data_IF_546472827539
#
_entry.id   IF_546472827539
#
_cell.length_a   1.000
_cell.length_b   1.000
_cell.length_c   1.000
_cell.angle_alpha   90.00
_cell.angle_beta   90.00
_cell.angle_gamma   90.00
#
_symmetry.space_group_name_H-M   'P 1'
#
loop_
_entity.id
_entity.type
_entity.pdbx_description
1 polymer ?
#
# COMPACT_ATOMS: atom_id res chain seq x y z
N UNK A 1 -17.68 10.25 -25.46
CA UNK A 1 -16.91 10.07 -24.27
C UNK A 1 -15.62 10.08 -24.42
N UNK A 2 -15.17 10.21 -23.84
CA UNK A 2 -13.45 10.87 -23.87
C UNK A 2 -13.16 10.22 -22.56
N UNK A 3 -12.47 8.44 -23.02
CA UNK A 3 -12.19 7.53 -22.06
C UNK A 3 -10.74 8.02 -21.11
N UNK A 4 -10.64 8.22 -19.95
CA UNK A 4 -9.99 8.45 -19.05
C UNK A 4 -8.70 7.92 -19.44
N UNK A 5 -7.35 7.74 -20.49
CA UNK A 5 -6.56 6.96 -20.17
C UNK A 5 -6.17 5.96 -18.95
N UNK A 6 -5.71 4.60 -19.03
CA UNK A 6 -5.67 3.83 -17.91
C UNK A 6 -4.29 4.13 -17.19
N UNK A 7 -4.50 4.03 -16.15
CA UNK A 7 -2.92 4.21 -14.88
C UNK A 7 -2.18 3.50 -15.51
N UNK A 8 -0.23 4.17 -15.47
CA UNK A 8 0.45 3.73 -15.90
C UNK A 8 0.67 2.53 -14.74
N UNK A 9 0.79 0.99 -14.38
CA UNK A 9 0.99 0.93 -13.26
C UNK A 9 2.30 -0.44 -13.19
N UNK A 10 2.93 -0.17 -12.66
CA UNK A 10 4.04 -0.88 -12.10
C UNK A 10 3.58 -1.80 -10.68
N UNK A 11 4.13 -3.01 -10.49
CA UNK A 11 4.26 -3.64 -9.50
C UNK A 11 5.16 -5.09 -8.90
N UNK A 12 6.61 -4.60 -8.43
CA UNK A 12 7.43 -5.50 -8.46
C UNK A 12 8.00 -5.64 -6.39
N UNK A 13 8.63 -6.75 -5.81
CA UNK A 13 8.83 -6.98 -5.30
C UNK A 13 10.17 -6.56 -4.86
N UNK A 14 9.95 -5.90 -3.63
CA UNK A 14 11.34 -4.99 -3.09
C UNK A 14 12.01 -4.99 -1.71
N UNK A 15 13.14 -5.22 -1.34
CA UNK A 15 13.53 -5.33 -0.26
C UNK A 15 13.87 -6.59 0.55
N UNK A 16 13.95 -7.20 1.67
CA UNK A 16 14.37 -8.03 2.37
C UNK A 16 13.43 -9.21 2.50
N UNK A 17 12.16 -8.73 2.67
CA UNK A 17 10.92 -8.84 3.27
C UNK A 17 10.20 -9.59 1.94
N UNK A 18 10.42 -9.01 0.33
CA UNK A 18 9.90 -8.95 -0.73
C UNK A 18 8.53 -8.49 -0.54
N UNK A 19 8.56 -7.43 0.14
CA UNK A 19 7.05 -6.89 0.14
C UNK A 19 7.41 -5.74 -1.53
N UNK A 20 5.59 -5.96 -2.32
CA UNK A 20 4.53 -5.52 -3.04
C UNK A 20 4.88 -4.19 -3.29
N UNK A 21 6.29 -3.24 -3.93
CA UNK A 21 6.11 -2.22 -3.99
C UNK A 21 5.20 -1.48 -5.32
N UNK A 22 4.09 -0.77 -4.79
CA UNK A 22 3.80 -0.57 -6.60
C UNK A 22 3.85 1.22 -7.10
N UNK A 23 3.90 1.50 -8.21
CA UNK A 23 4.04 2.53 -9.09
C UNK A 23 2.78 2.77 -9.41
N UNK A 24 2.07 3.94 -9.20
CA UNK A 24 0.35 4.27 -9.82
C UNK A 24 1.34 5.61 -10.58
N UNK A 25 1.32 5.61 -12.06
CA UNK A 25 1.47 7.14 -12.57
C UNK A 25 0.13 7.44 -13.36
N UNK A 26 -0.37 8.86 -13.36
CA UNK A 26 -0.69 9.27 -14.94
C UNK A 26 -0.27 9.77 -16.14
N UNK A 27 -0.89 9.28 -17.01
CA UNK A 27 -0.33 8.90 -17.67
C UNK A 27 -0.28 10.74 -18.70
N UNK A 28 -1.13 11.74 -18.33
CA UNK A 28 -1.36 13.00 -18.74
C UNK A 28 -0.41 13.88 -18.01
N UNK A 29 -0.35 13.81 -16.74
CA UNK A 29 -0.22 15.09 -15.88
C UNK A 29 1.53 14.35 -15.36
N UNK A 30 1.92 12.97 -15.74
CA UNK A 30 3.27 12.57 -15.54
C UNK A 30 3.46 12.30 -13.98
N UNK A 31 2.36 12.98 -13.22
CA UNK A 31 2.62 12.52 -11.45
C UNK A 31 2.71 11.29 -11.22
N UNK A 32 3.13 10.86 -10.21
CA UNK A 32 3.23 9.20 -9.68
C UNK A 32 3.22 9.34 -8.17
N UNK A 33 2.47 8.43 -7.68
CA UNK A 33 2.60 7.95 -6.08
C UNK A 33 3.17 6.68 -6.43
N UNK A 34 3.70 6.28 -5.21
CA UNK A 34 4.68 5.23 -5.04
C UNK A 34 4.08 4.38 -3.49
N UNK A 35 3.81 3.58 -3.60
CA UNK A 35 2.82 2.56 -2.19
C UNK A 35 3.42 2.24 -1.93
N UNK A 36 4.02 1.83 -0.57
CA UNK A 36 4.60 0.59 0.26
C UNK A 36 6.72 0.28 -0.68
N UNK A 37 7.05 1.56 -0.55
CA UNK A 37 8.73 1.18 -0.70
C UNK A 37 9.36 1.02 0.21
N UNK A 38 9.26 -0.86 0.58
CA UNK A 38 9.64 -1.62 1.55
C UNK A 38 11.27 -1.43 1.39
N UNK A 39 11.69 -1.17 -0.04
CA UNK A 39 13.59 -1.57 0.03
C UNK A 39 13.92 -0.81 -1.59
N UNK A 40 15.30 -1.12 -1.97
CA UNK A 40 15.48 -0.75 -3.25
C UNK A 40 15.21 0.77 -3.94
N UNK A 41 15.41 1.87 -3.52
CA UNK A 41 14.90 3.07 -3.90
C UNK A 41 16.18 3.23 -4.93
N UNK A 42 17.00 2.52 -5.17
CA UNK A 42 17.61 3.23 -6.67
C UNK A 42 16.78 2.41 -7.92
N UNK A 43 16.18 1.19 -7.64
CA UNK A 43 15.27 0.66 -8.83
C UNK A 43 14.23 1.68 -9.00
N UNK A 44 13.43 1.45 -8.13
CA UNK A 44 12.27 2.47 -8.22
C UNK A 44 12.58 3.81 -8.57
N UNK A 45 13.80 4.77 -8.14
CA UNK A 45 14.05 5.50 -8.97
C UNK A 45 14.39 5.37 -10.88
N UNK A 46 14.95 4.28 -10.82
CA UNK A 46 15.28 4.16 -11.94
C UNK A 46 14.07 4.16 -12.82
N UNK A 47 13.28 3.36 -12.51
CA UNK A 47 11.77 2.71 -12.86
C UNK A 47 10.60 4.12 -13.52
N UNK A 48 10.83 4.95 -12.21
CA UNK A 48 9.78 6.24 -12.60
C UNK A 48 10.75 7.04 -13.72
N UNK A 49 11.93 6.79 -13.79
CA UNK A 49 12.52 7.63 -14.76
C UNK A 49 12.31 7.22 -16.17
N UNK A 50 12.73 5.84 -16.40
CA UNK A 50 12.23 4.94 -17.39
C UNK A 50 10.22 5.51 -17.93
N UNK A 51 9.73 5.44 -17.02
CA UNK A 51 8.43 5.51 -17.03
C UNK A 51 8.08 7.44 -17.49
N UNK A 52 9.49 8.12 -17.56
CA UNK A 52 9.03 9.67 -17.55
C UNK A 52 8.13 9.94 -16.25
N UNK A 53 8.04 9.50 -15.21
CA UNK A 53 7.15 9.97 -13.78
C UNK A 53 7.74 10.68 -12.70
N UNK A 54 7.17 11.74 -12.41
CA UNK A 54 7.22 12.75 -11.42
C UNK A 54 7.21 12.20 -10.05
N UNK A 55 7.74 11.68 -9.12
CA UNK A 55 7.32 11.03 -8.19
C UNK A 55 6.83 12.67 -7.02
N UNK A 56 5.63 12.43 -6.56
CA UNK A 56 4.69 13.20 -5.52
C UNK A 56 4.42 13.26 -4.77
N UNK A 57 3.81 12.03 -4.98
CA UNK A 57 3.63 11.08 -2.76
C UNK A 57 4.01 9.79 -2.69
N UNK A 58 4.66 9.56 -2.05
CA UNK A 58 4.76 7.99 -0.87
C UNK A 58 3.91 7.96 0.01
N UNK A 59 2.59 6.99 -0.56
CA UNK A 59 1.92 6.47 0.47
C UNK A 59 2.07 5.39 1.50
N UNK A 60 1.38 4.72 2.39
CA UNK A 60 1.84 3.40 2.63
C UNK A 60 0.84 2.53 3.70
N UNK A 61 0.47 1.46 3.33
CA UNK A 61 -1.16 0.55 3.42
C UNK A 61 -0.77 0.74 5.16
N UNK A 62 0.48 0.55 5.35
CA UNK A 62 0.86 0.40 6.81
C UNK A 62 2.43 0.79 7.32
N UNK A 63 2.59 0.52 8.67
CA UNK A 63 4.19 0.83 8.85
C UNK A 63 4.48 -0.32 9.69
N UNK A 64 4.79 -1.31 9.03
CA UNK A 64 5.78 -2.55 9.12
C UNK A 64 6.72 -2.26 8.42
N UNK A 65 8.06 -2.13 9.27
CA UNK A 65 9.57 -1.91 8.18
C UNK A 65 9.58 -2.35 7.12
N UNK A 66 9.19 -3.16 6.52
CA UNK A 66 9.22 -3.73 5.22
C UNK A 66 8.41 -2.82 4.07
N UNK A 67 7.17 -1.96 4.48
CA UNK A 67 6.26 -1.13 3.66
C UNK A 67 6.86 0.25 3.34
N UNK A 68 7.99 0.14 3.90
CA UNK A 68 8.70 1.60 4.13
C UNK A 68 9.85 1.68 4.25
N UNK A 69 10.65 1.12 4.40
CA UNK A 69 12.15 1.50 4.49
C UNK A 69 12.94 2.06 3.65
N UNK A 70 12.10 2.15 2.36
CA UNK A 70 12.89 2.87 1.35
C UNK A 70 12.10 4.26 0.96
N UNK A 71 11.33 4.72 1.79
CA UNK A 71 10.56 6.11 2.01
C UNK A 71 11.47 7.53 2.79
N UNK A 72 12.65 7.13 3.16
CA UNK A 72 13.26 8.33 3.60
C UNK A 72 14.08 8.74 2.56
N UNK A 73 14.70 7.72 1.84
CA UNK A 73 16.22 8.12 0.50
C UNK A 73 15.00 8.56 -0.80
N UNK A 74 14.09 7.69 -0.99
CA UNK A 74 12.95 8.26 -1.88
C UNK A 74 12.46 9.76 -1.84
N UNK A 75 12.02 10.13 -0.59
CA UNK A 75 11.64 11.51 -0.31
C UNK A 75 12.86 12.34 -0.55
N UNK A 76 13.97 12.35 0.27
CA UNK A 76 15.36 12.70 -0.10
C UNK A 76 15.81 12.71 -1.75
N UNK A 77 15.38 12.09 -2.34
CA UNK A 77 15.78 12.53 -4.18
C UNK A 77 14.70 12.66 -4.93
N UNK A 78 13.52 12.94 -4.05
CA UNK A 78 12.56 13.64 -5.49
C UNK A 78 11.68 14.97 -4.56
N UNK A 79 11.54 14.63 -3.37
CA UNK A 79 10.95 15.95 -2.80
C UNK A 79 9.42 15.46 -2.43
N UNK A 80 9.37 14.08 -2.51
CA UNK A 80 8.00 13.62 -2.60
C UNK A 80 7.24 13.61 -0.95
N UNK A 81 6.61 13.57 -0.92
CA UNK A 81 5.39 14.10 0.38
C UNK A 81 5.50 12.20 0.81
N UNK A 82 5.65 11.99 2.26
CA UNK A 82 5.28 10.95 2.84
C UNK A 82 3.59 10.98 3.63
N UNK A 83 3.38 9.75 3.45
CA UNK A 83 1.64 9.90 3.60
C UNK A 83 1.20 7.97 4.72
N UNK A 84 0.55 8.41 5.48
CA UNK A 84 0.66 7.25 6.85
C UNK A 84 -0.58 7.24 7.24
N UNK A 85 -1.50 6.34 7.59
CA UNK A 85 -2.48 6.56 8.64
C UNK A 85 -2.24 7.07 10.10
N UNK A 86 -2.88 7.30 10.59
CA UNK A 86 -2.02 8.14 12.20
C UNK A 86 -1.81 7.06 12.88
N UNK A 87 -3.25 6.32 13.28
CA UNK A 87 -3.00 5.39 14.33
C UNK A 87 -1.76 4.16 14.28
N UNK A 88 -0.66 4.62 13.02
CA UNK A 88 0.23 3.48 12.80
C UNK A 88 1.89 4.06 13.02
N UNK A 89 1.33 5.83 13.87
CA UNK A 89 2.52 6.04 13.88
C UNK A 89 3.40 5.73 15.01
N UNK A 90 2.92 5.09 15.87
CA UNK A 90 3.28 4.19 17.10
C UNK A 90 4.49 2.83 16.27
N UNK A 91 3.88 2.27 15.19
CA UNK A 91 4.84 1.69 14.14
C UNK A 91 5.90 2.29 13.70
N UNK A 92 5.70 3.15 13.01
CA UNK A 92 6.41 4.29 12.23
C UNK A 92 7.60 4.27 13.22
N UNK A 93 7.40 4.99 14.56
CA UNK A 93 8.44 5.46 15.62
C UNK A 93 9.19 4.49 16.30
N UNK A 94 9.08 3.42 16.13
CA UNK A 94 9.19 1.98 16.58
C UNK A 94 10.20 0.84 15.50
N UNK A 95 10.54 1.79 14.34
CA UNK A 95 11.05 1.21 13.24
C UNK A 95 12.52 0.62 13.59
N UNK A 96 13.26 0.89 14.72
CA UNK A 96 14.39 0.53 14.92
C UNK A 96 14.01 -1.23 16.22
N UNK A 97 13.19 -0.79 16.51
CA UNK A 97 13.24 -1.76 17.21
C UNK A 97 12.21 -3.26 16.52
N UNK A 98 11.61 -3.01 15.35
CA UNK A 98 11.36 -3.91 14.19
C UNK A 98 12.23 -3.52 13.59
N UNK A 99 13.31 -3.33 13.00
CA UNK A 99 14.18 -3.90 12.25
C UNK A 99 15.25 -5.26 13.42
N UNK A 100 15.23 -4.71 14.30
CA UNK A 100 16.57 -5.61 15.67
C UNK A 100 15.26 -6.70 15.24
N UNK A 101 14.28 -6.81 15.50
CA UNK A 101 13.36 -8.13 15.39
C UNK A 101 13.46 -8.82 14.16
N UNK A 102 13.35 -8.68 13.13
CA UNK A 102 13.53 -9.51 11.41
C UNK A 102 15.06 -8.87 11.43
N UNK A 103 16.24 -8.92 12.35
CA UNK A 103 17.20 -8.66 11.86
C UNK A 103 17.78 -7.96 10.43
N UNK A 104 17.06 -6.79 10.18
CA UNK A 104 17.40 -5.95 8.90
C UNK A 104 18.24 -4.40 9.88
N UNK A 105 18.76 -4.13 8.76
CA UNK A 105 19.67 -2.80 9.28
C UNK A 105 18.63 -1.83 9.01
N UNK A 106 19.14 -1.46 10.26
CA UNK A 106 18.01 0.01 10.68
C UNK A 106 18.99 1.01 9.59
N UNK A 107 17.88 2.37 9.29
CA UNK A 107 18.14 3.88 8.49
C UNK A 107 16.78 4.33 8.99
N UNK A 108 17.08 5.54 9.96
CA UNK A 108 16.10 6.49 10.14
C UNK A 108 15.55 7.06 8.80
N UNK A 109 13.90 6.94 8.91
CA UNK A 109 13.00 7.63 8.23
C UNK A 109 12.11 8.38 8.84
N UNK A 110 12.58 10.13 8.18
CA UNK A 110 11.88 11.02 8.67
C UNK A 110 10.17 10.59 8.89
N UNK A 111 9.68 11.69 9.85
CA UNK A 111 8.30 11.17 10.04
C UNK A 111 7.08 11.56 9.34
N UNK A 112 6.10 10.83 9.04
CA UNK A 112 5.21 11.46 7.63
C UNK A 112 4.66 12.56 7.68
N UNK A 113 4.71 13.02 6.56
CA UNK A 113 4.34 14.57 6.36
C UNK A 113 2.95 14.72 6.51
N UNK A 114 1.99 13.99 6.12
CA UNK A 114 0.34 14.09 6.03
C UNK A 114 -0.20 12.74 6.43
N UNK A 115 -1.13 12.82 7.20
CA UNK A 115 -2.18 12.07 7.43
C UNK A 115 -3.24 11.41 6.65
N UNK A 116 -3.00 10.07 6.20
CA UNK A 116 -4.05 9.56 5.23
C UNK A 116 -5.70 9.20 6.54
N UNK A 117 -6.53 9.31 5.61
CA UNK A 117 -8.00 9.46 6.53
C UNK A 117 -8.86 8.41 5.84
N UNK A 118 -9.91 8.36 5.96
CA UNK A 118 -10.86 7.54 5.70
C UNK A 118 -11.44 8.05 4.32
N UNK A 119 -11.69 7.45 2.99
CA UNK A 119 -12.38 7.82 1.96
C UNK A 119 -11.83 9.71 1.00
N UNK A 120 -10.29 9.54 1.86
CA UNK A 120 -9.69 10.29 0.89
C UNK A 120 -9.41 10.23 -0.26
N UNK A 121 -9.06 10.80 -1.17
CA UNK A 121 -8.99 11.18 -2.38
C UNK A 121 -7.80 11.34 -2.67
N UNK A 122 -6.49 10.48 -3.36
CA UNK A 122 -5.16 10.25 -3.22
C UNK A 122 -4.90 11.91 -4.42
N UNK A 123 -3.60 12.05 -4.29
CA UNK A 123 -2.80 13.01 -4.98
C UNK A 123 -3.13 12.96 -6.38
N UNK A 124 -3.03 11.78 -6.89
CA UNK A 124 -3.02 11.92 -8.72
C UNK A 124 -4.39 11.66 -9.08
N UNK A 125 -5.35 12.31 -8.35
CA UNK A 125 -7.21 12.69 -8.35
C UNK A 125 -7.85 11.50 -9.00
N UNK A 126 -7.59 10.23 -8.94
CA UNK A 126 -7.47 9.09 -9.55
C UNK A 126 -7.90 7.53 -8.38
N UNK A 127 -7.42 7.81 -7.25
CA UNK A 127 -7.85 6.80 -6.23
C UNK A 127 -8.08 7.17 -5.01
N UNK A 128 -8.43 5.86 -4.29
CA UNK A 128 -9.33 6.67 -2.89
C UNK A 128 -8.40 5.78 -1.93
N UNK A 129 -8.33 6.41 -0.62
CA UNK A 129 -7.56 5.69 0.59
C UNK A 129 -9.11 5.22 1.41
N UNK A 130 -8.89 3.55 2.02
CA UNK A 130 -9.56 2.96 2.25
C UNK A 130 -9.35 2.30 3.57
N UNK A 131 -10.40 3.10 4.66
CA UNK A 131 -9.47 2.51 6.08
C UNK A 131 -9.82 1.28 6.13
N UNK A 132 -8.44 0.08 6.28
CA UNK A 132 -9.46 -1.25 6.66
C UNK A 132 -8.10 -1.76 7.49
N UNK A 133 -8.56 -1.07 8.94
CA UNK A 133 -7.80 -1.78 10.04
C UNK A 133 -7.68 -3.17 10.32
N UNK A 134 -6.99 -4.02 10.82
CA UNK A 134 -6.98 -5.23 11.92
C UNK A 134 -5.96 -5.87 11.51
N UNK A 135 -4.82 -5.59 10.67
CA UNK A 135 -3.48 -5.90 10.51
C UNK A 135 -2.95 -5.52 11.21
N UNK A 136 -2.94 -3.82 10.97
CA UNK A 136 -2.59 -2.70 11.78
C UNK A 136 -3.89 -1.76 12.01
N UNK A 137 -3.61 -1.41 12.97
CA UNK A 137 -4.74 0.01 12.97
C UNK A 137 -5.35 0.09 12.47
N UNK A 138 -3.81 0.90 12.08
CA UNK A 138 -3.90 2.65 10.66
C UNK A 138 -3.82 1.60 9.07
N UNK A 139 -4.12 0.20 9.33
CA UNK A 139 -3.82 0.07 8.01
C UNK A 139 -5.23 0.42 6.81
N UNK A 140 -4.60 0.75 5.90
CA UNK A 140 -5.48 1.68 4.82
C UNK A 140 -5.11 0.56 3.46
N UNK A 141 -6.24 0.93 2.05
CA UNK A 141 -6.37 0.00 1.08
C UNK A 141 -5.93 0.72 0.30
N UNK A 142 -6.10 1.29 -1.01
CA UNK A 142 -5.78 2.36 -2.03
C UNK A 142 -6.99 1.90 -3.12
N UNK A 143 -7.97 2.18 -3.50
CA UNK A 143 -8.99 2.00 -4.35
C UNK A 143 -9.32 3.06 -6.03
N UNK A 144 -8.67 2.31 -6.91
CA UNK A 144 -8.94 3.29 -7.99
C UNK A 144 -9.90 2.59 -9.27
N UNK A 145 -11.52 3.36 -9.06
CA UNK A 145 -12.13 2.91 -9.41
C UNK A 145 -12.14 2.48 -10.95
N UNK A 146 -11.84 3.41 -12.03
CA UNK A 146 -11.67 2.88 -13.10
C UNK A 146 -10.71 2.32 -13.62
N UNK A 147 -10.03 1.75 -13.09
CA UNK A 147 -8.62 0.51 -13.52
C UNK A 147 -9.33 -0.40 -12.81
N UNK A 148 -10.30 -0.67 -11.93
CA UNK A 148 -10.73 -1.68 -11.26
C UNK A 148 -9.31 -2.28 -10.54
N UNK A 149 -8.71 -1.23 -9.94
CA UNK A 149 -7.21 -1.74 -9.31
C UNK A 149 -7.83 -1.67 -7.74
N UNK A 150 -7.25 -2.53 -6.69
CA UNK A 150 -7.35 -2.53 -5.17
C UNK A 150 -5.80 -3.37 -4.60
N UNK A 151 -4.74 -1.85 -3.89
CA UNK A 151 -3.80 -2.31 -3.48
C UNK A 151 -4.33 -2.43 -2.18
N UNK A 152 -4.04 -3.52 -1.72
CA UNK A 152 -4.84 -4.20 -0.18
C UNK A 152 -3.66 -4.07 0.80
N UNK A 153 -2.45 -3.89 0.75
CA UNK A 153 -1.09 -3.92 1.55
C UNK A 153 -1.54 -5.71 2.18
N UNK A 154 -1.80 -5.60 3.05
CA UNK A 154 -1.47 -6.83 4.16
C UNK A 154 -2.81 -7.04 4.91
N UNK A 155 -3.96 -6.40 3.91
CA UNK A 155 -5.53 -6.43 4.80
C UNK A 155 -5.69 -7.36 3.63
N UNK A 156 -5.63 -8.27 2.60
CA UNK A 156 -6.24 -9.33 2.24
C UNK A 156 -5.30 -10.01 1.08
N UNK A 157 -5.08 -11.52 0.93
CA UNK A 157 -4.32 -12.09 0.17
C UNK A 157 -4.86 -12.76 -0.75
N UNK A 158 -4.09 -13.64 -1.36
CA UNK A 158 -4.76 -14.59 -2.41
C UNK A 158 -4.90 -15.95 -1.38
N UNK A 159 -6.15 -15.87 -1.49
CA UNK A 159 -6.74 -17.45 -0.09
C UNK A 159 -6.20 -17.32 1.03
N UNK A 160 -5.75 -15.98 1.75
CA UNK A 160 -5.57 -15.55 2.78
C UNK A 160 -5.89 -14.02 3.27
N UNK A 161 -5.58 -13.50 4.73
CA UNK A 161 -5.50 -12.34 5.07
C UNK A 161 -4.31 -12.17 6.14
N UNK A 162 -4.10 -11.12 6.19
CA UNK A 162 -3.45 -10.56 7.00
C UNK A 162 -2.80 -10.92 8.38
N UNK A 163 -1.84 -11.29 9.10
CA UNK A 163 -1.74 -11.55 10.46
C UNK A 163 -2.57 -10.14 11.53
N UNK A 164 -2.72 -10.89 12.23
CA UNK A 164 -3.69 -10.24 13.25
C UNK A 164 -2.77 -10.29 14.53
N UNK A 165 -1.70 -10.62 14.80
CA UNK A 165 -1.05 -11.40 15.95
C UNK A 165 0.23 -10.40 16.53
N UNK A 166 0.47 -9.69 15.61
CA UNK A 166 1.06 -8.77 15.84
C UNK A 166 1.11 -7.40 16.76
N UNK A 167 1.70 -6.26 17.10
CA UNK A 167 1.19 -5.08 17.72
C UNK A 167 -0.02 -4.32 16.85
N UNK A 168 -0.97 -4.15 18.13
CA UNK A 168 -2.33 -3.46 16.95
C UNK A 168 -3.25 -4.53 16.65
N UNK A 169 -2.63 -5.45 15.86
CA UNK A 169 -3.76 -6.42 15.37
C UNK A 169 -4.85 -7.11 16.05
N UNK A 170 -5.86 -7.02 15.30
CA UNK A 170 -7.08 -7.39 15.61
C UNK A 170 -8.02 -8.16 14.45
N UNK A 171 -8.62 -9.48 14.63
CA UNK A 171 -9.17 -10.42 14.10
C UNK A 171 -10.30 -9.87 13.31
N UNK A 172 -11.21 -9.53 14.39
CA UNK A 172 -12.29 -8.93 14.20
C UNK A 172 -12.63 -7.38 13.62
N UNK A 173 -11.34 -6.69 13.73
CA UNK A 173 -11.38 -5.60 12.36
C UNK A 173 -10.96 -6.09 11.00
N UNK A 174 -10.25 -6.83 10.63
CA UNK A 174 -9.96 -7.35 9.54
C UNK A 174 -10.87 -7.97 9.01
N UNK A 175 -11.59 -8.82 9.84
CA UNK A 175 -12.84 -9.54 9.25
C UNK A 175 -14.09 -8.29 8.48
N UNK A 176 -14.16 -7.56 9.78
CA UNK A 176 -14.98 -6.45 9.63
C UNK A 176 -14.43 -5.78 7.83
N UNK A 177 -13.36 -5.34 8.19
CA UNK A 177 -12.85 -4.55 7.26
C UNK A 177 -12.92 -4.96 5.11
N UNK A 178 -12.43 -6.74 5.57
CA UNK A 178 -12.75 -6.97 4.40
C UNK A 178 -13.90 -7.13 3.76
N UNK A 179 -15.35 -7.80 5.08
CA UNK A 179 -16.51 -7.97 4.51
C UNK A 179 -17.26 -6.49 4.35
N UNK A 180 -16.53 -5.44 4.72
CA UNK A 180 -17.67 -4.37 4.57
C UNK A 180 -17.21 -3.18 3.50
N UNK A 181 -15.58 -3.21 3.42
CA UNK A 181 -15.29 -2.29 2.49
C UNK A 181 -14.28 -3.02 1.13
N UNK A 182 -13.63 -3.80 1.14
CA UNK A 182 -13.14 -4.83 0.25
C UNK A 182 -14.04 -5.52 -0.58
N UNK A 183 -14.78 -6.67 0.23
CA UNK A 183 -16.25 -7.32 -0.69
C UNK A 183 -17.21 -6.63 -1.19
N UNK A 184 -17.24 -5.17 -0.76
CA UNK A 184 -18.39 -4.44 -1.23
C UNK A 184 -18.09 -3.71 -2.86
N UNK A 185 -16.34 -3.66 -3.26
CA UNK A 185 -16.24 -3.29 -4.23
C UNK A 185 -16.16 -4.08 -5.37
N UNK A 186 -15.80 -3.80 -6.58
CA UNK A 186 -16.28 -4.05 -7.99
C UNK A 186 -15.53 -6.28 -8.03
N UNK A 187 -16.36 -7.07 -8.19
CA UNK A 187 -16.10 -8.74 -8.23
C UNK A 187 -14.47 -8.35 -9.08
N UNK A 188 -14.99 -8.05 -10.16
CA UNK A 188 -14.06 -8.23 -11.16
C UNK A 188 -12.37 -7.57 -10.88
N UNK A 189 -12.46 -6.43 -9.74
CA UNK A 189 -11.36 -5.50 -9.64
C UNK A 189 -10.14 -6.74 -9.56
N UNK A 190 -9.15 -6.55 -9.39
CA UNK A 190 -7.33 -6.89 -8.88
C UNK A 190 -7.16 -6.75 -7.76
N UNK A 191 -6.87 -7.50 -7.50
CA UNK A 191 -6.32 -7.10 -5.51
C UNK A 191 -4.57 -7.18 -5.94
N UNK A 192 -4.29 -5.88 -5.58
CA UNK A 192 -2.50 -6.57 -5.44
C UNK A 192 -2.39 -6.27 -3.80
N UNK A 193 -1.99 -7.43 -3.61
CA UNK A 193 -1.47 -7.76 -2.35
C UNK A 193 0.14 -6.95 -1.39
N UNK A 194 0.36 -6.87 -0.62
CA UNK A 194 1.52 -6.77 0.30
C UNK A 194 2.48 -7.54 -0.37
N UNK A 195 2.24 -9.24 -0.12
CA UNK A 195 3.41 -9.76 -0.39
C UNK A 195 3.00 -10.42 -0.95
N UNK A 196 3.52 -11.61 -1.88
CA UNK A 196 3.04 -12.79 -3.37
C UNK A 196 2.17 -11.99 -4.19
N UNK A 197 1.20 -13.46 -4.91
CA UNK A 197 0.61 -13.24 -6.35
C UNK A 197 -0.47 -12.05 -5.51
N UNK A 198 -0.79 -11.59 -6.99
CA UNK A 198 -2.01 -10.33 -7.04
C UNK A 198 -3.00 -11.80 -6.51
N UNK A 199 -4.51 -11.19 -6.87
CA UNK A 199 -5.73 -11.85 -7.16
C UNK A 199 -7.22 -10.99 -7.17
N UNK A 200 -7.95 -11.23 -7.30
CA UNK A 200 -9.56 -10.17 -7.83
C UNK A 200 -10.41 -10.28 -6.45
N UNK A 201 -11.31 -9.77 -6.50
CA UNK A 201 -12.18 -9.29 -5.09
C UNK A 201 -13.29 -10.79 -5.13
N UNK A 202 -13.65 -10.72 -6.49
CA UNK A 202 -14.61 -11.78 -6.67
C UNK A 202 -14.09 -13.37 -6.43
N UNK A 203 -12.74 -13.54 -6.46
CA UNK A 203 -12.13 -15.01 -6.04
C UNK A 203 -11.84 -15.37 -4.80
N UNK A 204 -11.84 -13.67 -3.56
CA UNK A 204 -11.20 -14.17 -2.61
C UNK A 204 -12.97 -14.09 -2.07
N UNK A 205 -14.27 -13.36 -2.72
CA UNK A 205 -15.37 -13.75 -1.75
C UNK A 205 -15.72 -14.79 -1.96
N UNK A 206 -15.06 -16.19 -2.63
CA UNK A 206 -15.94 -17.54 -3.23
C UNK A 206 -14.73 -18.15 -2.75
N UNK A 207 -13.65 -18.25 -2.62
CA UNK A 207 -12.39 -19.01 -2.30
C UNK A 207 -11.66 -18.89 -0.85
N UNK A 208 -11.92 -17.45 -0.16
CA UNK A 208 -11.03 -17.29 0.90
C UNK A 208 -11.37 -18.14 2.15
N UNK A 209 -10.58 -19.03 2.66
CA UNK A 209 -11.09 -20.19 3.44
C UNK A 209 -10.80 -19.20 5.03
N UNK A 210 -10.91 -17.95 5.19
CA UNK A 210 -10.58 -17.19 6.46
C UNK A 210 -11.92 -16.26 6.26
N UNK A 211 -12.63 -16.01 5.19
CA UNK A 211 -13.10 -14.87 5.07
C UNK A 211 -14.12 -15.37 3.88
N UNK A 212 -15.38 -15.84 3.91
CA UNK A 212 -16.13 -15.95 2.91
C UNK A 212 -17.30 -14.74 2.86
N UNK A 213 -17.55 -14.25 1.36
CA UNK A 213 -18.60 -13.29 1.42
C UNK A 213 -20.00 -14.13 1.44
#
# INVERSE_FOLDING_TARGET
>A
MHQTPSLIRETFPVGPLQCNCTLIGDPVSKKAIVVDPGGDHQFILKRLDELGLKLVSIIHTHAHLDHFLASGELKKATGATLHLHKEDQFLWDNLEMQCKMFGVPYTPVPAPDQWLSDDQELACGCGVALHTPGHTPGSMSFWFPQDKLLIAGDTLFRRGIGRTDLWGGDYRQIEQSIRQRLYSLDEDAVVVTGHGPETRIGDEIRENPFIRG
#
